data_IF_342947065524
#
_entry.id   IF_342947065524
#
_cell.length_a   1.000
_cell.length_b   1.000
_cell.length_c   1.000
_cell.angle_alpha   90.00
_cell.angle_beta   90.00
_cell.angle_gamma   90.00
#
_symmetry.space_group_name_H-M   'P 1'
#
loop_
_entity.id
_entity.type
_entity.pdbx_description
1 polymer ?
#
# COMPACT_ATOMS: atom_id res chain seq x y z
N UNK A 1 -13.47 -44.97 6.70
CA UNK A 1 -13.12 -43.43 7.18
C UNK A 1 -11.74 -42.72 6.54
N UNK A 2 -11.78 -42.12 5.52
CA UNK A 2 -10.85 -41.33 5.25
C UNK A 2 -10.81 -40.29 6.15
N UNK A 3 -9.47 -40.00 6.53
CA UNK A 3 -8.90 -38.77 7.49
C UNK A 3 -8.68 -37.44 6.43
N UNK A 4 -8.66 -36.39 7.04
CA UNK A 4 -8.55 -35.31 7.20
C UNK A 4 -7.24 -34.78 6.19
N UNK A 5 -7.13 -34.43 4.98
CA UNK A 5 -5.57 -33.82 4.77
C UNK A 5 -5.66 -32.54 4.73
N UNK A 6 -4.62 -32.80 5.77
CA UNK A 6 -3.63 -31.25 6.35
C UNK A 6 -4.00 -29.86 5.42
N UNK A 7 -4.52 -28.88 6.29
CA UNK A 7 -4.24 -27.19 5.42
C UNK A 7 -2.62 -27.56 5.45
N UNK A 8 -2.09 -27.13 4.08
CA UNK A 8 -0.88 -26.82 3.90
C UNK A 8 -0.34 -25.31 4.93
N UNK A 9 0.01 -25.83 5.81
CA UNK A 9 0.85 -24.02 6.25
C UNK A 9 1.49 -23.42 4.85
N UNK A 10 1.57 -22.63 3.95
CA UNK A 10 2.34 -21.47 3.84
C UNK A 10 3.26 -21.01 5.00
N UNK A 11 4.33 -21.24 4.43
CA UNK A 11 5.17 -20.67 4.97
C UNK A 11 5.73 -19.26 4.16
N UNK A 12 5.72 -18.34 5.23
CA UNK A 12 5.69 -16.88 4.90
C UNK A 12 6.96 -16.29 4.76
N UNK A 13 8.39 -17.19 4.36
CA UNK A 13 9.64 -17.36 3.80
C UNK A 13 9.88 -16.86 2.43
N UNK A 14 8.67 -16.79 1.21
CA UNK A 14 9.23 -16.79 0.11
C UNK A 14 7.84 -15.79 -0.58
N UNK A 15 6.93 -15.22 0.08
CA UNK A 15 6.36 -13.81 -0.20
C UNK A 15 7.22 -12.85 -0.36
N UNK A 16 8.27 -13.02 -2.06
CA UNK A 16 8.63 -11.41 -1.85
C UNK A 16 7.86 -10.43 -2.09
N UNK A 17 7.41 -10.02 -0.64
CA UNK A 17 6.41 -8.77 -1.14
C UNK A 17 7.08 -7.79 -1.64
N UNK A 18 6.75 -7.69 -3.10
CA UNK A 18 6.99 -6.27 -4.01
C UNK A 18 6.80 -4.95 -2.81
N UNK A 19 8.50 -4.59 -3.00
CA UNK A 19 7.94 -3.26 -1.71
C UNK A 19 7.78 -1.77 -2.99
N UNK A 20 7.03 -2.08 -4.22
CA UNK A 20 6.69 -0.95 -4.31
C UNK A 20 4.80 -0.81 -4.64
N UNK A 21 4.29 0.41 -4.64
CA UNK A 21 3.12 0.35 -4.80
C UNK A 21 2.50 0.14 -6.25
N UNK A 22 1.41 -0.35 -6.36
CA UNK A 22 0.86 -0.18 -8.08
C UNK A 22 0.28 1.04 -8.54
N UNK A 23 -0.07 1.22 -9.37
CA UNK A 23 -0.97 2.48 -9.77
C UNK A 23 -2.37 2.49 -9.04
N UNK A 24 -3.10 1.22 -9.04
CA UNK A 24 -4.34 0.60 -8.57
C UNK A 24 -4.38 1.22 -7.28
N UNK A 25 -3.08 0.72 -6.58
CA UNK A 25 -3.00 1.09 -5.06
C UNK A 25 -2.66 2.09 -4.73
N UNK A 26 -1.94 2.94 -5.26
CA UNK A 26 -1.75 4.54 -5.14
C UNK A 26 -3.26 5.03 -5.64
N UNK A 27 -4.16 4.73 -6.25
CA UNK A 27 -5.40 5.42 -6.62
C UNK A 27 -5.95 5.04 -5.26
N UNK A 28 -6.01 4.03 -5.21
CA UNK A 28 -6.97 3.33 -3.77
C UNK A 28 -6.77 3.80 -2.32
N UNK A 29 -5.41 4.66 -1.83
CA UNK A 29 -4.54 5.74 -0.77
C UNK A 29 -4.60 6.97 -1.16
N UNK A 30 -5.33 7.35 -2.21
CA UNK A 30 -4.99 8.53 -2.92
C UNK A 30 -6.83 8.74 -2.42
N UNK A 31 -7.85 8.26 -2.64
CA UNK A 31 -9.13 8.19 -1.85
C UNK A 31 -9.53 8.21 -0.79
N UNK A 32 -8.25 7.09 -0.37
CA UNK A 32 -8.38 6.80 1.09
C UNK A 32 -7.84 8.16 1.77
N UNK A 33 -7.06 9.12 1.29
CA UNK A 33 -6.41 10.01 1.63
C UNK A 33 -7.10 11.41 1.76
N UNK A 34 -7.98 11.24 1.08
CA UNK A 34 -9.64 12.71 0.52
C UNK A 34 -10.18 12.64 1.74
N UNK A 35 -10.53 11.57 2.36
CA UNK A 35 -11.46 11.09 2.97
C UNK A 35 -11.25 11.85 4.91
N UNK A 36 -10.12 12.52 4.75
CA UNK A 36 -9.93 12.96 6.37
C UNK A 36 -9.81 14.38 6.25
N UNK A 37 -10.04 15.45 7.37
CA UNK A 37 -9.85 16.49 7.70
C UNK A 37 -9.22 17.49 7.12
N UNK A 38 -7.77 16.63 6.89
CA UNK A 38 -7.32 17.25 5.68
C UNK A 38 -6.87 16.65 4.65
N UNK A 39 -8.08 16.70 4.07
CA UNK A 39 -8.45 15.44 2.42
C UNK A 39 -7.17 16.03 1.45
N UNK A 40 -7.49 17.51 0.90
CA UNK A 40 -6.72 18.36 0.07
C UNK A 40 -5.47 17.99 0.11
N UNK A 41 -4.77 18.09 1.42
CA UNK A 41 -3.23 18.28 1.81
C UNK A 41 -2.85 17.35 2.06
N UNK A 42 -3.43 15.88 2.18
CA UNK A 42 -3.02 14.39 2.52
C UNK A 42 -3.10 13.86 0.84
N UNK A 43 -3.96 14.22 -0.12
CA UNK A 43 -3.94 14.18 -1.15
C UNK A 43 -2.96 14.57 -2.32
N UNK A 44 -2.42 15.98 -2.14
CA UNK A 44 -1.46 17.02 -3.05
C UNK A 44 -0.14 16.21 -2.38
N UNK A 45 0.14 15.77 -1.09
CA UNK A 45 1.22 15.11 -0.23
C UNK A 45 1.84 13.46 -1.02
N UNK A 46 0.44 13.06 -1.10
CA UNK A 46 0.97 11.48 -1.93
C UNK A 46 0.83 11.54 -3.13
N UNK A 47 0.58 13.05 -4.10
CA UNK A 47 0.71 13.12 -5.09
C UNK A 47 1.90 13.70 -5.91
N UNK A 48 2.45 14.34 -4.90
CA UNK A 48 3.91 15.01 -5.23
C UNK A 48 4.94 14.07 -4.71
N UNK A 49 4.71 13.09 -3.83
CA UNK A 49 5.33 12.37 -3.30
C UNK A 49 5.55 11.06 -4.57
N UNK A 50 4.68 10.61 -5.11
CA UNK A 50 4.20 10.16 -6.30
C UNK A 50 4.91 10.40 -7.84
N UNK A 51 4.91 11.82 -7.93
CA UNK A 51 5.31 12.38 -9.27
C UNK A 51 6.42 12.89 -9.26
N UNK A 52 7.02 13.00 -7.83
CA UNK A 52 8.60 13.70 -8.34
C UNK A 52 9.83 12.60 -7.32
N UNK A 53 9.11 11.49 -6.60
CA UNK A 53 9.83 10.86 -5.88
C UNK A 53 10.69 11.11 -4.91
N UNK A 54 9.60 12.65 -4.19
CA UNK A 54 10.52 12.73 -2.78
C UNK A 54 10.01 12.02 -1.59
N UNK A 55 11.05 11.87 -0.72
CA UNK A 55 10.83 11.08 -0.01
C UNK A 55 10.08 11.97 1.64
N UNK A 56 9.82 11.34 2.40
CA UNK A 56 9.02 11.86 3.73
C UNK A 56 9.20 13.27 4.33
N UNK A 57 10.81 13.17 4.21
CA UNK A 57 11.87 14.25 4.48
C UNK A 57 11.62 15.63 4.36
N UNK A 58 11.17 15.56 2.62
CA UNK A 58 11.41 16.26 1.97
C UNK A 58 9.97 17.14 2.16
N UNK A 59 8.72 16.68 2.15
CA UNK A 59 7.64 16.97 2.14
C UNK A 59 7.08 17.31 3.50
N UNK A 60 7.85 17.22 4.56
CA UNK A 60 7.77 17.52 6.00
C UNK A 60 7.83 18.45 6.90
#
# INVERSE_FOLDING_TARGET
MPAIKGKTMTNNADIKKRNFLTQNEIESLLKAADTGPYAARNYCLTLLCFIHGLRASEIC
#
